data_IF_693322437857
#
_entry.id   IF_693322437857
#
_cell.length_a   1.000
_cell.length_b   1.000
_cell.length_c   1.000
_cell.angle_alpha   90.00
_cell.angle_beta   90.00
_cell.angle_gamma   90.00
#
_symmetry.space_group_name_H-M   'P 1'
#
loop_
_entity.id
_entity.type
_entity.pdbx_description
1 polymer ?
#
# COMPACT_ATOMS: atom_id res chain seq x y z
N UNK A 1 13.87 12.78 -25.32
CA UNK A 1 13.83 14.34 -24.67
C UNK A 1 14.15 14.07 -23.04
N UNK A 2 13.23 14.30 -22.44
CA UNK A 2 13.75 14.18 -20.85
C UNK A 2 14.75 13.19 -20.21
N UNK A 3 14.29 11.38 -20.84
CA UNK A 3 14.99 10.95 -20.94
C UNK A 3 16.72 10.96 -20.60
N UNK A 4 16.77 11.68 -21.83
CA UNK A 4 18.39 11.52 -22.52
C UNK A 4 18.77 12.86 -21.20
N UNK A 5 17.91 13.90 -21.21
CA UNK A 5 18.32 15.05 -20.01
C UNK A 5 18.79 14.74 -18.75
N UNK A 6 18.03 13.30 -18.46
CA UNK A 6 17.90 12.63 -16.78
C UNK A 6 19.54 11.96 -16.90
N UNK A 7 19.93 11.28 -17.92
CA UNK A 7 21.05 10.29 -17.84
C UNK A 7 21.95 11.32 -17.95
N UNK A 8 22.19 12.34 -18.63
CA UNK A 8 23.29 13.76 -18.25
C UNK A 8 23.39 14.23 -16.80
N UNK A 9 21.81 14.64 -16.06
CA UNK A 9 21.63 15.03 -14.91
C UNK A 9 22.90 14.00 -14.34
N UNK A 10 22.18 12.44 -14.01
CA UNK A 10 22.41 11.32 -13.39
C UNK A 10 24.20 11.53 -13.50
N UNK A 11 25.09 11.95 -14.43
CA UNK A 11 26.38 12.01 -14.18
C UNK A 11 26.90 13.41 -13.26
N UNK A 12 26.28 14.02 -14.02
CA UNK A 12 26.43 15.82 -13.00
C UNK A 12 25.84 15.07 -11.29
N UNK A 13 25.23 14.41 -10.79
CA UNK A 13 24.73 14.88 -9.33
C UNK A 13 25.94 14.04 -9.28
N UNK A 14 26.00 12.81 -9.79
CA UNK A 14 27.49 11.83 -9.32
C UNK A 14 28.33 12.43 -9.04
N UNK A 15 29.00 13.97 -10.07
CA UNK A 15 30.00 14.65 -9.72
C UNK A 15 29.72 15.66 -8.57
N UNK A 16 28.64 15.73 -7.89
CA UNK A 16 28.64 16.71 -6.84
C UNK A 16 29.78 16.50 -5.88
N UNK A 17 30.09 17.77 -5.48
CA UNK A 17 31.04 17.77 -4.31
C UNK A 17 29.95 17.48 -3.02
N UNK A 18 30.59 17.04 -1.84
CA UNK A 18 29.91 16.97 0.08
C UNK A 18 30.58 18.35 0.60
N UNK A 19 30.09 18.71 1.26
CA UNK A 19 28.78 18.29 1.54
C UNK A 19 27.83 18.98 0.55
N UNK A 20 26.39 18.16 -0.09
CA UNK A 20 25.73 18.84 -0.92
C UNK A 20 25.51 20.30 -0.48
N UNK A 21 24.82 21.35 -1.57
CA UNK A 21 24.76 22.56 -1.57
C UNK A 21 23.17 22.10 -1.75
N UNK A 22 22.33 23.32 -0.80
CA UNK A 22 21.07 23.85 -0.78
C UNK A 22 20.26 23.56 -1.77
N UNK A 23 20.85 24.24 -3.14
CA UNK A 23 20.47 24.24 -4.50
C UNK A 23 20.02 22.80 -5.12
N UNK A 24 20.95 21.99 -4.56
CA UNK A 24 20.86 20.42 -5.37
C UNK A 24 19.36 19.66 -4.52
N UNK A 25 19.31 20.53 -3.54
CA UNK A 25 18.36 19.36 -2.56
C UNK A 25 17.30 19.79 -2.75
N UNK A 26 17.19 21.15 -3.15
CA UNK A 26 15.88 21.74 -3.48
C UNK A 26 15.36 21.22 -4.94
N UNK A 27 16.42 21.15 -5.68
CA UNK A 27 16.23 20.60 -6.95
C UNK A 27 15.90 18.98 -7.02
N UNK A 28 16.33 18.23 -6.10
CA UNK A 28 16.05 16.48 -5.47
C UNK A 28 14.06 17.21 -5.51
N UNK A 29 14.24 17.86 -4.19
CA UNK A 29 12.60 17.93 -3.59
C UNK A 29 11.46 18.49 -4.85
N UNK A 30 11.65 19.71 -5.39
CA UNK A 30 11.24 20.38 -6.41
C UNK A 30 11.25 19.79 -7.68
N UNK A 31 11.85 19.05 -8.26
CA UNK A 31 11.96 18.90 -10.00
C UNK A 31 12.09 17.33 -10.05
N UNK A 32 13.27 16.42 -9.69
CA UNK A 32 13.13 15.25 -9.54
C UNK A 32 11.76 13.88 -9.28
N UNK A 33 11.72 14.55 -7.63
CA UNK A 33 10.67 13.95 -7.01
C UNK A 33 9.17 14.23 -7.73
N UNK A 34 8.39 15.10 -8.14
CA UNK A 34 7.64 15.80 -9.12
C UNK A 34 7.51 15.29 -10.12
N UNK A 35 8.42 14.55 -10.90
CA UNK A 35 8.88 14.06 -12.39
C UNK A 35 8.33 12.63 -12.12
N UNK A 36 7.81 11.86 -10.78
CA UNK A 36 7.25 10.67 -10.96
C UNK A 36 5.64 10.88 -11.13
N UNK A 37 5.20 11.89 -11.02
CA UNK A 37 4.02 12.08 -11.47
C UNK A 37 2.95 11.89 -12.69
N UNK A 38 3.45 12.32 -13.60
CA UNK A 38 2.94 12.13 -15.46
C UNK A 38 3.23 10.63 -15.23
N UNK A 39 1.77 10.91 -16.22
CA UNK A 39 1.85 9.00 -17.00
C UNK A 39 2.71 8.80 -17.74
N UNK A 40 3.18 9.77 -18.38
CA UNK A 40 4.23 9.07 -19.28
C UNK A 40 5.94 9.00 -18.81
N UNK A 41 6.29 8.38 -17.39
CA UNK A 41 6.37 7.93 -16.86
C UNK A 41 7.63 6.76 -17.04
N UNK A 42 7.16 6.26 -17.81
CA UNK A 42 7.72 4.58 -18.17
C UNK A 42 8.96 5.06 -19.13
N UNK A 43 9.04 6.05 -19.95
CA UNK A 43 9.81 6.57 -21.32
C UNK A 43 11.16 7.26 -20.75
N UNK A 44 11.02 7.34 -19.24
CA UNK A 44 12.44 7.96 -18.25
C UNK A 44 12.35 7.42 -17.77
N UNK A 45 12.00 6.63 -16.40
CA UNK A 45 11.80 6.05 -15.35
C UNK A 45 13.12 5.40 -15.22
N UNK A 46 13.97 4.75 -15.49
CA UNK A 46 15.09 4.24 -15.25
C UNK A 46 15.95 5.78 -14.88
N UNK A 47 16.54 6.49 -15.88
CA UNK A 47 17.07 7.43 -15.65
C UNK A 47 16.80 8.39 -14.73
N UNK A 48 15.72 8.23 -14.46
CA UNK A 48 14.68 9.02 -12.78
C UNK A 48 15.71 8.28 -11.94
N UNK A 49 14.99 7.16 -11.57
CA UNK A 49 15.64 6.26 -10.36
C UNK A 49 17.07 6.37 -10.50
N UNK A 50 17.76 6.39 -11.42
CA UNK A 50 19.46 6.36 -11.78
C UNK A 50 19.78 7.81 -10.58
N UNK A 51 18.80 8.83 -10.98
CA UNK A 51 19.52 10.30 -10.46
C UNK A 51 18.78 10.49 -8.65
N UNK A 52 17.61 9.90 -8.65
CA UNK A 52 17.00 9.84 -7.32
C UNK A 52 18.12 8.87 -6.18
N UNK A 53 18.70 7.80 -6.69
CA UNK A 53 19.53 6.78 -5.94
C UNK A 53 20.40 7.56 -5.79
N UNK A 54 21.43 7.97 -6.80
CA UNK A 54 22.57 8.67 -6.62
C UNK A 54 22.41 9.72 -5.88
N UNK A 55 21.37 10.59 -5.25
CA UNK A 55 21.39 11.57 -4.87
C UNK A 55 21.37 10.98 -3.05
N UNK A 56 20.86 10.04 -2.89
CA UNK A 56 20.74 8.86 -1.35
C UNK A 56 21.88 8.23 -1.24
N UNK A 57 23.16 7.62 -2.31
CA UNK A 57 24.19 7.32 -1.95
C UNK A 57 25.18 8.82 -1.71
N UNK A 58 24.88 10.11 -2.23
CA UNK A 58 25.37 10.74 -1.96
C UNK A 58 25.57 11.67 -0.73
N UNK A 59 24.02 11.73 0.17
CA UNK A 59 23.85 11.80 1.25
C UNK A 59 22.68 11.41 1.66
N UNK A 60 22.87 10.47 2.82
CA UNK A 60 22.04 9.34 2.81
C UNK A 60 20.60 9.57 4.23
N UNK A 61 20.96 11.12 4.27
CA UNK A 61 19.83 11.66 5.27
C UNK A 61 18.31 11.94 4.15
N UNK A 62 18.63 11.90 2.57
CA UNK A 62 18.08 12.51 1.69
C UNK A 62 16.99 11.16 1.44
N UNK A 63 17.35 10.10 1.90
CA UNK A 63 16.25 9.15 1.99
C UNK A 63 15.07 8.96 2.47
N UNK A 64 14.80 9.80 3.64
CA UNK A 64 13.51 9.68 4.39
C UNK A 64 12.72 10.70 3.75
N UNK A 65 13.01 11.85 2.74
CA UNK A 65 13.38 13.01 1.87
C UNK A 65 11.95 11.89 0.68
N UNK A 66 12.97 11.23 -0.06
CA UNK A 66 12.80 11.00 -1.16
C UNK A 66 11.81 9.55 -0.84
N UNK A 67 11.66 8.73 -0.07
CA UNK A 67 10.24 7.43 0.18
C UNK A 67 9.18 8.55 0.68
N UNK A 68 9.38 9.86 1.27
CA UNK A 68 8.21 10.11 1.31
C UNK A 68 7.26 10.94 0.31
N UNK A 69 8.52 11.39 -0.38
CA UNK A 69 8.07 11.64 -2.21
C UNK A 69 7.51 10.97 -2.82
N UNK A 70 8.20 9.91 -2.79
CA UNK A 70 7.51 8.49 -3.84
C UNK A 70 6.06 8.33 -2.92
N UNK A 71 5.96 8.32 -2.18
CA UNK A 71 4.94 7.56 -1.36
C UNK A 71 3.44 8.78 -1.58
N UNK A 72 3.99 9.95 -1.66
CA UNK A 72 2.80 11.24 -1.46
C UNK A 72 2.44 11.17 -3.41
N UNK A 73 3.45 10.66 -4.28
CA UNK A 73 3.03 10.13 -5.56
C UNK A 73 2.49 9.31 -5.92
N UNK A 74 2.43 7.85 -5.03
CA UNK A 74 2.15 6.61 -5.35
C UNK A 74 0.61 6.06 -5.87
N UNK A 75 1.32 5.75 -7.48
CA UNK A 75 0.06 5.27 -8.17
C UNK A 75 -0.78 4.39 -7.44
N UNK A 76 -2.10 4.95 -8.03
CA UNK A 76 -3.53 3.85 -6.95
C UNK A 76 -3.88 2.81 -8.32
N UNK A 77 -4.02 4.03 -9.87
CA UNK A 77 -5.05 3.39 -10.59
C UNK A 77 -4.00 2.88 -11.74
N UNK A 78 -2.55 2.26 -11.87
CA UNK A 78 -1.77 2.32 -12.58
C UNK A 78 -0.71 0.85 -12.25
N UNK A 79 -1.44 -0.22 -11.98
CA UNK A 79 -0.09 -1.38 -12.08
C UNK A 79 1.25 -1.40 -12.58
N UNK A 80 0.94 -0.73 -13.58
CA UNK A 80 2.55 -1.38 -13.94
C UNK A 80 3.64 -0.12 -13.45
N UNK A 81 2.55 1.50 -13.39
CA UNK A 81 3.81 2.57 -12.48
C UNK A 81 4.00 2.02 -11.24
N UNK A 82 2.70 1.15 -10.59
CA UNK A 82 3.31 0.99 -9.49
C UNK A 82 4.44 -0.23 -8.79
N UNK A 83 4.59 -0.85 -10.16
CA UNK A 83 5.43 -2.39 -10.23
C UNK A 83 7.14 -0.99 -10.82
N UNK A 84 7.09 -0.12 -11.28
CA UNK A 84 8.00 0.75 -10.87
C UNK A 84 8.50 1.47 -10.04
N UNK A 85 7.36 2.34 -9.35
CA UNK A 85 7.69 2.53 -7.84
C UNK A 85 8.40 1.82 -6.75
N UNK A 86 7.73 0.68 -6.74
CA UNK A 86 8.21 -0.45 -6.52
C UNK A 86 10.13 -0.85 -6.34
N UNK A 87 10.38 -0.54 -7.72
CA UNK A 87 11.25 -1.21 -8.31
C UNK A 87 12.34 0.07 -7.93
N UNK A 88 11.93 1.34 -8.30
CA UNK A 88 12.83 2.48 -7.41
C UNK A 88 12.96 2.60 -5.95
N UNK A 89 12.39 2.08 -5.34
CA UNK A 89 11.67 2.13 -3.64
C UNK A 89 12.92 1.00 -3.41
N UNK A 90 13.60 -0.47 -4.10
CA UNK A 90 13.98 -1.43 -3.70
C UNK A 90 15.33 -0.08 -4.28
N UNK A 91 15.61 0.82 -5.00
CA UNK A 91 17.17 0.76 -4.80
C UNK A 91 17.34 2.20 -4.05
N UNK A 92 16.44 2.74 -3.56
CA UNK A 92 16.48 3.90 -2.62
C UNK A 92 16.51 3.05 -0.75
N UNK A 93 15.86 2.05 -0.59
CA UNK A 93 15.98 1.41 0.15
C UNK A 93 17.70 0.64 0.38
N UNK A 94 18.29 0.26 -0.57
CA UNK A 94 19.46 -0.20 -0.61
C UNK A 94 20.58 0.69 -0.32
N UNK A 95 20.44 1.76 -0.54
CA UNK A 95 21.26 2.89 -0.20
C UNK A 95 20.84 3.82 1.05
N UNK A 96 19.86 3.40 1.92
CA UNK A 96 18.84 3.94 3.38
C UNK A 96 19.84 3.15 4.16
N UNK A 97 20.53 4.31 4.95
CA UNK A 97 20.86 3.54 6.51
C UNK A 97 19.75 3.32 7.70
N UNK A 98 20.19 2.54 8.74
CA UNK A 98 19.03 2.47 9.71
C UNK A 98 18.76 3.35 10.25
N UNK A 99 18.71 4.71 10.99
CA UNK A 99 18.41 5.76 11.20
C UNK A 99 17.50 6.41 10.25
N UNK A 100 17.48 6.62 9.38
CA UNK A 100 17.20 7.20 8.10
C UNK A 100 15.50 6.39 7.86
N UNK A 101 15.82 5.06 7.76
CA UNK A 101 14.59 3.68 7.67
C UNK A 101 13.78 4.12 8.68
N UNK A 102 14.20 3.78 9.96
CA UNK A 102 13.44 4.06 11.20
C UNK A 102 12.65 5.23 11.42
N UNK A 103 12.82 6.38 10.64
CA UNK A 103 11.98 7.85 10.20
C UNK A 103 10.70 7.56 9.20
N UNK A 104 10.76 6.38 8.57
CA UNK A 104 9.88 6.02 7.53
C UNK A 104 9.40 5.08 7.54
N UNK A 105 9.65 3.99 8.02
CA UNK A 105 9.31 2.85 8.42
C UNK A 105 7.56 2.33 7.99
N UNK A 106 7.08 3.51 9.50
CA UNK A 106 5.78 3.29 9.22
C UNK A 106 5.01 3.62 7.94
N UNK A 107 4.69 4.73 7.94
CA UNK A 107 3.95 4.81 6.44
C UNK A 107 4.50 4.13 5.38
N UNK A 108 5.72 3.59 4.89
CA UNK A 108 6.39 3.17 3.90
C UNK A 108 5.85 1.67 4.24
N UNK A 109 5.47 0.66 5.46
CA UNK A 109 5.42 -0.57 5.36
C UNK A 109 3.84 -0.62 5.58
N UNK A 110 3.28 0.79 5.99
CA UNK A 110 1.33 0.59 5.51
C UNK A 110 1.37 0.43 4.03
N UNK A 111 2.33 1.35 2.96
CA UNK A 111 1.84 1.23 1.68
C UNK A 111 2.37 -0.19 1.40
N UNK A 112 3.67 -1.03 1.57
CA UNK A 112 3.77 -1.80 1.34
C UNK A 112 2.54 -2.91 1.46
N UNK A 113 1.96 -3.17 2.92
CA UNK A 113 0.59 -4.24 3.23
C UNK A 113 -0.57 -3.77 2.24
N UNK A 114 -0.70 -2.56 1.34
CA UNK A 114 -1.59 -2.38 0.56
C UNK A 114 -1.06 -3.18 -0.71
N UNK A 115 0.14 -3.11 -1.15
CA UNK A 115 0.99 -3.73 -2.41
C UNK A 115 0.82 -4.92 -2.15
N UNK A 116 1.39 -5.31 -1.22
CA UNK A 116 0.87 -6.99 -0.81
C UNK A 116 -0.47 -7.52 -1.35
N UNK A 117 -1.41 -6.68 -0.32
CA UNK A 117 -2.78 -7.57 -0.65
C UNK A 117 -3.73 -6.99 -2.25
N UNK A 118 -2.99 -6.84 -2.96
CA UNK A 118 -2.92 -6.14 -4.19
C UNK A 118 -3.28 -7.77 -5.27
N UNK A 119 -4.82 -7.44 -5.52
CA UNK A 119 -4.94 -8.40 -6.70
C UNK A 119 -4.52 -8.98 -7.86
N UNK A 120 -3.76 -7.74 -8.23
CA UNK A 120 -2.95 -7.74 -9.75
C UNK A 120 -1.77 -8.55 -8.75
N UNK A 121 -1.07 -9.48 -9.31
CA UNK A 121 -0.36 -10.15 -9.49
C UNK A 121 1.06 -9.57 -9.35
N UNK A 122 1.58 -9.06 -10.12
CA UNK A 122 3.13 -8.47 -10.50
C UNK A 122 3.05 -7.78 -9.48
N UNK A 123 2.03 -6.72 -8.84
CA UNK A 123 2.47 -5.73 -8.43
C UNK A 123 2.83 -6.40 -6.94
N UNK A 124 1.79 -7.58 -5.85
CA UNK A 124 2.13 -8.25 -5.13
C UNK A 124 3.30 -8.86 -5.23
N UNK A 125 3.71 -9.69 -6.31
CA UNK A 125 4.83 -10.14 -6.06
C UNK A 125 6.43 -9.21 -6.02
N UNK A 126 6.17 -8.15 -6.72
CA UNK A 126 7.30 -7.27 -6.70
C UNK A 126 7.36 -6.82 -5.14
N UNK A 127 6.43 -6.30 -4.90
CA UNK A 127 6.35 -6.11 -3.59
C UNK A 127 6.69 -7.23 -2.29
N UNK A 128 6.54 -8.39 -2.39
CA UNK A 128 7.06 -9.83 -1.48
C UNK A 128 8.78 -10.08 -1.77
N UNK A 129 9.44 -9.12 -3.11
CA UNK A 129 10.76 -9.66 -3.54
C UNK A 129 11.45 -8.43 -2.32
N UNK A 130 11.00 -7.55 -2.38
CA UNK A 130 11.67 -6.59 -1.03
C UNK A 130 12.49 -7.61 -0.20
N UNK A 131 11.69 -8.82 0.47
CA UNK A 131 12.72 -9.89 1.36
C UNK A 131 13.40 -10.28 0.77
N UNK A 132 13.94 -10.58 -0.70
CA UNK A 132 14.88 -11.16 -1.40
C UNK A 132 16.69 -10.27 -0.94
N UNK A 133 15.91 -9.27 -0.60
CA UNK A 133 17.54 -8.07 -0.86
C UNK A 133 17.89 -8.24 0.39
N UNK A 134 18.82 -8.62 0.97
CA UNK A 134 19.58 -9.14 1.92
C UNK A 134 19.66 -7.90 2.83
N UNK A 135 20.21 -6.53 2.34
CA UNK A 135 20.17 -5.32 3.39
C UNK A 135 19.10 -4.47 3.79
N UNK A 136 17.52 -4.74 2.76
CA UNK A 136 16.56 -4.65 3.22
C UNK A 136 15.42 -5.86 4.00
N UNK A 137 16.11 -6.89 3.64
CA UNK A 137 15.48 -8.07 4.83
C UNK A 137 16.25 -7.75 6.38
N UNK A 138 17.28 -7.00 6.26
CA UNK A 138 18.17 -6.47 7.87
C UNK A 138 17.23 -5.51 8.14
N UNK A 139 17.08 -3.92 7.57
CA UNK A 139 16.50 -3.12 8.08
C UNK A 139 15.30 -3.35 8.94
N UNK A 140 14.03 -4.71 7.69
CA UNK A 140 13.03 -4.80 8.07
C UNK A 140 13.34 -5.93 9.26
N UNK A 141 14.42 -7.07 9.40
CA UNK A 141 14.39 -7.88 10.61
C UNK A 141 14.84 -6.95 12.01
N UNK A 142 15.35 -5.77 11.65
CA UNK A 142 16.08 -4.96 12.81
C UNK A 142 14.35 -4.35 13.32
N UNK A 143 13.76 -4.26 12.71
CA UNK A 143 12.16 -3.05 13.13
C UNK A 143 11.47 -4.10 13.07
N UNK A 144 11.52 -5.28 12.82
CA UNK A 144 10.22 -6.53 12.88
C UNK A 144 9.07 -6.27 13.93
N UNK A 145 9.25 -5.59 15.38
CA UNK A 145 8.46 -5.17 16.31
C UNK A 145 7.05 -3.99 15.72
N UNK A 146 7.88 -3.42 15.07
CA UNK A 146 7.08 -2.28 14.37
C UNK A 146 6.50 -2.96 13.03
N UNK A 147 7.07 -3.52 12.39
CA UNK A 147 6.77 -3.74 10.58
C UNK A 147 5.85 -4.91 10.49
N UNK A 148 6.20 -6.30 11.10
CA UNK A 148 5.64 -7.50 11.57
C UNK A 148 3.91 -7.11 11.39
N UNK A 149 3.81 -6.50 12.23
CA UNK A 149 1.96 -5.94 13.26
C UNK A 149 1.86 -5.01 12.04
N UNK A 150 2.38 -4.41 10.59
CA UNK A 150 1.33 -3.63 9.63
C UNK A 150 1.07 -4.69 8.54
N UNK A 151 2.55 -5.56 8.38
CA UNK A 151 2.18 -6.45 7.06
C UNK A 151 1.42 -7.85 6.97
N UNK A 152 1.31 -7.87 8.68
CA UNK A 152 0.58 -9.27 8.96
C UNK A 152 -1.07 -9.92 8.14
N UNK A 153 -1.74 -9.30 8.63
CA UNK A 153 -3.02 -9.23 8.06
C UNK A 153 -3.05 -9.22 6.31
N UNK A 154 -2.34 -8.32 5.53
CA UNK A 154 -2.16 -9.01 4.38
C UNK A 154 -1.52 -10.01 3.56
N UNK A 155 -0.35 -10.68 4.67
CA UNK A 155 0.31 -12.12 4.80
C UNK A 155 -0.56 -13.23 4.89
N UNK A 156 -1.69 -13.01 6.08
CA UNK A 156 -2.21 -13.83 6.10
C UNK A 156 -3.59 -14.35 5.40
N UNK A 157 -4.36 -13.11 5.02
CA UNK A 157 -5.44 -12.77 3.96
C UNK A 157 -4.83 -13.26 2.51
N UNK A 158 -3.20 -12.95 1.91
CA UNK A 158 -2.77 -13.48 0.68
C UNK A 158 -2.50 -15.28 0.79
N UNK A 159 -2.35 -15.86 2.23
CA UNK A 159 -2.34 -17.42 2.10
C UNK A 159 -3.68 -18.22 2.03
N UNK A 160 -4.37 -17.39 2.03
CA UNK A 160 -6.29 -18.18 2.42
C UNK A 160 -6.67 -17.61 0.95
N UNK A 161 -6.11 -16.31 0.10
CA UNK A 161 -7.77 -16.25 -0.70
C UNK A 161 -6.89 -16.09 -2.04
N UNK A 162 -5.31 -15.64 -2.07
CA UNK A 162 -5.14 -14.82 -3.42
C UNK A 162 -4.76 -15.67 -4.35
N UNK A 163 -5.24 -15.52 -5.53
CA UNK A 163 -5.81 -16.43 -6.78
C UNK A 163 -4.69 -17.30 -7.43
N UNK A 164 -3.08 -16.18 -7.53
CA UNK A 164 -2.16 -16.51 -7.77
C UNK A 164 -1.37 -17.27 -7.09
N UNK A 165 -0.62 -18.75 -7.36
CA UNK A 165 0.07 -20.08 -6.77
C UNK A 165 1.53 -19.29 -6.42
N UNK A 166 2.02 -18.33 -7.59
CA UNK A 166 3.21 -18.19 -7.19
C UNK A 166 3.55 -16.50 -6.05
N UNK A 167 2.65 -15.90 -5.93
CA UNK A 167 2.05 -15.07 -4.71
C UNK A 167 1.96 -16.13 -3.50
N UNK A 168 1.20 -16.50 -3.27
CA UNK A 168 1.10 -17.18 -1.98
C UNK A 168 2.13 -18.11 -1.91
N UNK A 169 3.28 -18.92 -2.83
CA UNK A 169 4.51 -19.36 -2.33
C UNK A 169 5.11 -18.26 -2.01
N UNK A 170 5.67 -17.28 -2.13
CA UNK A 170 6.17 -15.74 -2.40
C UNK A 170 6.00 -15.03 -0.44
N UNK A 171 4.30 -15.65 -0.33
CA UNK A 171 3.82 -14.97 1.16
C UNK A 171 4.19 -15.68 2.20
N UNK A 172 4.06 -17.22 2.09
CA UNK A 172 4.94 -18.23 2.83
C UNK A 172 6.51 -18.50 2.94
N UNK A 173 7.03 -17.94 2.21
CA UNK A 173 8.63 -17.70 2.45
C UNK A 173 8.46 -16.76 3.05
N UNK A 174 7.70 -15.37 3.21
CA UNK A 174 7.99 -14.12 3.90
C UNK A 174 7.73 -14.64 5.54
N UNK A 175 6.20 -15.51 5.63
CA UNK A 175 5.33 -15.71 6.82
C UNK A 175 6.92 -16.82 7.79
N UNK A 176 6.85 -17.55 6.76
CA UNK A 176 8.19 -18.53 7.38
C UNK A 176 9.16 -17.64 8.12
N UNK A 177 10.14 -16.60 7.22
CA UNK A 177 11.09 -16.07 7.59
C UNK A 177 10.71 -15.05 9.29
N UNK A 178 9.73 -14.62 9.16
CA UNK A 178 8.80 -13.85 10.74
C UNK A 178 8.60 -15.19 11.77
N UNK A 179 8.40 -15.62 11.23
CA UNK A 179 7.91 -17.07 12.29
C UNK A 179 9.30 -17.77 12.56
N UNK A 180 10.43 -17.99 12.32
CA UNK A 180 11.61 -18.63 12.74
C UNK A 180 12.91 -17.57 13.60
N UNK A 181 12.35 -16.09 12.93
CA UNK A 181 13.21 -14.84 13.68
C UNK A 181 12.63 -14.63 15.22
N UNK A 182 11.17 -14.62 15.16
CA UNK A 182 10.61 -14.24 16.66
C UNK A 182 9.48 -14.87 16.38
N UNK A 183 9.19 -16.34 16.93
CA UNK A 183 7.94 -17.27 17.14
C UNK A 183 6.77 -16.55 17.81
N UNK A 184 7.46 -15.88 19.01
CA UNK A 184 6.53 -15.07 19.88
C UNK A 184 5.86 -13.70 19.38
N UNK A 185 6.31 -13.33 18.65
CA UNK A 185 5.58 -11.81 17.71
C UNK A 185 4.56 -12.43 16.80
N UNK A 186 5.13 -13.34 16.02
CA UNK A 186 4.18 -13.67 15.16
C UNK A 186 3.13 -14.66 15.50
N UNK A 187 2.96 -15.00 16.84
CA UNK A 187 2.35 -15.87 17.62
C UNK A 187 1.01 -15.23 18.03
N UNK A 188 1.47 -13.62 18.70
CA UNK A 188 1.30 -12.66 18.57
C UNK A 188 0.00 -11.83 17.76
N UNK A 189 0.95 -11.60 16.73
CA UNK A 189 0.11 -11.14 15.38
C UNK A 189 -0.84 -12.08 14.98
N UNK A 190 -0.80 -13.33 15.22
CA UNK A 190 -1.77 -14.10 14.72
C UNK A 190 -3.18 -14.55 15.22
N UNK A 191 -3.01 -14.19 16.85
CA UNK A 191 -4.04 -14.42 17.83
C UNK A 191 -4.73 -12.74 17.42
N UNK A 192 -3.47 -11.69 17.52
CA UNK A 192 -4.70 -10.20 17.46
C UNK A 192 -5.38 -10.40 15.85
N UNK A 193 -4.34 -11.07 14.86
CA UNK A 193 -5.58 -11.34 13.65
C UNK A 193 -6.76 -11.53 13.85
N UNK A 194 -6.84 -13.08 14.40
CA UNK A 194 -7.68 -13.66 14.46
C UNK A 194 -9.03 -12.89 15.30
N UNK A 195 -8.70 -12.06 16.32
CA UNK A 195 -9.47 -11.28 17.11
C UNK A 195 -9.96 -10.55 16.37
N UNK A 196 -9.10 -9.33 15.53
CA UNK A 196 -9.67 -8.49 14.40
C UNK A 196 -10.87 -8.81 13.58
N UNK A 197 -10.57 -10.45 13.04
CA UNK A 197 -11.68 -10.77 12.61
C UNK A 197 -12.73 -11.24 12.62
N UNK A 198 -12.61 -11.93 14.31
CA UNK A 198 -14.08 -12.11 14.78
C UNK A 198 -14.84 -11.05 14.91
N UNK A 199 -14.05 -9.51 15.50
CA UNK A 199 -14.88 -8.56 15.54
C UNK A 199 -15.36 -7.83 14.19
N UNK A 200 -15.19 -7.97 13.52
CA UNK A 200 -15.31 -7.59 12.18
C UNK A 200 -16.47 -8.15 11.47
N UNK A 201 -16.37 -9.44 11.76
CA UNK A 201 -17.37 -10.90 11.48
C UNK A 201 -18.67 -10.21 12.35
N UNK A 202 -18.38 -10.03 13.84
CA UNK A 202 -19.35 -9.42 14.46
C UNK A 202 -20.49 -8.03 13.91
N UNK A 203 -19.05 -7.10 13.76
CA UNK A 203 -19.76 -5.61 13.16
C UNK A 203 -20.89 -5.88 11.54
N UNK A 204 -20.07 -6.73 10.93
CA UNK A 204 -20.93 -6.92 9.47
C UNK A 204 -21.95 -7.66 9.96
N UNK A 205 -22.18 -8.95 10.73
CA UNK A 205 -23.19 -9.38 11.20
C UNK A 205 -24.55 -8.51 11.75
N UNK A 206 -23.78 -7.32 12.79
CA UNK A 206 -24.71 -6.24 13.18
C UNK A 206 -25.60 -5.40 12.05
N UNK A 207 -24.50 -4.76 11.32
CA UNK A 207 -24.72 -4.31 9.99
C UNK A 207 -26.29 -4.71 9.02
N UNK A 208 -25.81 -6.31 8.44
CA UNK A 208 -26.67 -6.87 7.76
C UNK A 208 -28.13 -7.11 8.60
N UNK A 209 -28.31 -6.95 10.00
CA UNK A 209 -29.13 -7.40 10.62
C UNK A 209 -29.87 -5.53 10.77
N UNK A 210 -29.36 -4.78 11.30
CA UNK A 210 -29.75 -3.61 10.90
C UNK A 210 -30.63 -3.11 9.73
N UNK A 211 -29.79 -3.51 8.49
CA UNK A 211 -30.14 -3.13 7.53
C UNK A 211 -31.64 -4.44 6.78
N UNK A 212 -31.75 -5.25 7.38
CA UNK A 212 -33.18 -6.09 7.45
C UNK A 212 -33.78 -5.84 8.17
N UNK A 213 -33.63 -5.15 9.48
CA UNK A 213 -34.98 -4.40 10.07
C UNK A 213 -35.22 -3.11 9.03
N UNK A 214 -34.81 -2.53 8.90
CA UNK A 214 -34.87 -1.44 7.83
C UNK A 214 -35.79 -1.68 6.65
N UNK A 215 -35.62 -2.83 6.25
CA UNK A 215 -36.43 -3.11 5.05
C UNK A 215 -37.54 -3.55 5.51
N UNK A 216 -37.71 -4.54 6.49
CA UNK A 216 -39.12 -5.31 7.19
C UNK A 216 -39.84 -3.99 7.34
N UNK A 217 -39.55 -2.70 7.72
CA UNK A 217 -40.08 -1.29 8.36
C UNK A 217 -40.54 -0.96 7.15
N UNK A 218 -39.85 -1.06 6.22
CA UNK A 218 -40.49 -0.14 4.89
C UNK A 218 -41.14 -1.02 4.26
N UNK A 219 -40.99 -2.30 4.23
CA UNK A 219 -42.22 -3.21 3.41
C UNK A 219 -43.76 -3.40 4.31
N UNK A 220 -43.77 -2.84 6.00
CA UNK A 220 -44.82 -3.21 6.41
C UNK A 220 -45.33 -1.54 6.45
N UNK A 221 -44.70 -0.23 6.20
CA UNK A 221 -45.42 0.66 6.00
C UNK A 221 -45.54 0.96 4.10
N UNK A 222 -45.12 0.24 3.51
CA UNK A 222 -45.40 0.15 1.67
C UNK A 222 -47.14 -0.96 1.80
N UNK A 223 -47.06 -1.56 2.62
CA UNK A 223 -48.30 -2.61 2.62
C UNK A 223 -49.33 -2.01 3.28
N UNK A 224 -49.15 -1.29 4.29
CA UNK A 224 -49.99 -0.46 5.26
C UNK A 224 -50.29 0.70 4.35
N UNK A 225 -49.79 1.38 3.52
CA UNK A 225 -50.42 2.88 2.91
C UNK A 225 -50.56 1.75 1.39
N UNK A 226 -50.96 0.68 1.09
CA UNK A 226 -51.06 0.22 -0.26
C UNK A 226 -52.66 0.02 0.79
N UNK A 227 -52.56 -0.55 1.54
CA UNK A 227 -54.03 -1.26 2.26
C UNK A 227 -54.83 -0.19 2.43
N UNK A 228 -54.15 1.09 3.16
CA UNK A 228 -54.80 2.29 3.37
C UNK A 228 -55.33 3.03 2.00
N UNK A 229 -54.69 2.88 1.04
CA UNK A 229 -55.57 3.76 -0.68
C UNK A 229 -56.81 2.63 -1.03
N UNK A 230 -56.07 1.28 -0.65
CA UNK A 230 -57.38 0.00 -1.53
C UNK A 230 -58.52 0.44 -0.62
N UNK A 231 -58.68 0.21 1.24
CA UNK A 231 -59.75 0.46 1.83
C UNK A 231 -60.68 2.13 1.68
N UNK A 232 -59.45 3.42 0.90
CA UNK A 232 -59.85 4.65 0.70
C UNK A 232 -61.12 4.54 -1.13
N UNK A 233 -60.40 4.12 -1.92
CA UNK A 233 -60.67 3.30 -3.15
C UNK A 233 -62.27 2.46 -3.42
N UNK A 234 -62.62 1.44 -2.23
CA UNK A 234 -63.27 0.77 -2.12
C UNK A 234 -64.48 1.56 -0.82
N UNK A 235 -63.96 2.59 -0.31
CA UNK A 235 -65.38 3.23 0.43
C UNK A 235 -66.10 4.26 -0.79
N UNK A 236 -64.96 4.67 -1.68
CA UNK A 236 -65.27 6.00 -2.38
C UNK A 236 -66.40 4.99 -3.77
N UNK A 237 -66.08 3.83 -3.73
CA UNK A 237 -67.12 3.04 -4.91
C UNK A 237 -68.01 2.94 -4.49
N UNK A 238 -68.31 2.78 -2.76
CA UNK A 238 -69.83 2.12 -2.05
C UNK A 238 -70.74 3.05 -1.76
N UNK A 239 -70.10 4.65 -1.77
CA UNK A 239 -71.27 5.76 -1.72
C UNK A 239 -71.42 6.40 -3.36
N UNK A 240 -71.41 5.54 -4.07
CA UNK A 240 -71.47 6.39 -6.08
C UNK A 240 -72.63 4.77 -6.06
N UNK A 241 -73.06 3.85 -5.29
CA UNK A 241 -74.41 3.34 -5.71
C UNK A 241 -75.20 3.30 -4.82
#
# INVERSE_FOLDING_TARGET
GVAELLEVLGSIINGFALPLKEEHKLFLVRVLIPLHKPKCLPMYHQQLSYCITQFVEKDSKLADTVIRGLLKYWPITNSSKEVMFLGELEEVLEATQLPEFQRCMMPLFRRIAHCLSSSHFQVAERALYLWSNDHIENLIRQNRKVILPIIFPALEKNCRTHWNQAVQSLTLNVRKLFSETDPELFEDCLCKFREDEAKEQELKAKQVAAWKHLEDIISSKTSSTELALASQNAAAQAVMG
#
